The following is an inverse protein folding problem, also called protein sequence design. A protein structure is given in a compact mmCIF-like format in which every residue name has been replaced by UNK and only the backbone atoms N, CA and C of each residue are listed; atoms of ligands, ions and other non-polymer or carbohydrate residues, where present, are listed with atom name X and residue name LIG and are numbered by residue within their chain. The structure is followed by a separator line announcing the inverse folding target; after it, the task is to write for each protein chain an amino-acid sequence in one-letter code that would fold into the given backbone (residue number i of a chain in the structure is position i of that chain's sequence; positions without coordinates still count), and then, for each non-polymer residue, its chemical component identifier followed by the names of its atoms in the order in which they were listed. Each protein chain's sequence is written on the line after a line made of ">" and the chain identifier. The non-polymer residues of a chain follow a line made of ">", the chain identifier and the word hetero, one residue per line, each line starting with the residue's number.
data_IF_933738693162
#
_entry.id   IF_933738693162
#
_cell.length_a   1.000
_cell.length_b   1.000
_cell.length_c   1.000
_cell.angle_alpha   90.00
_cell.angle_beta   90.00
_cell.angle_gamma   90.00
#
_symmetry.space_group_name_H-M   'P 1'
#
loop_
_entity.id
_entity.type
_entity.pdbx_description
1 polymer ?
#
# COMPACT_ATOMS: atom_id res chain seq x y z
N UNK A 1 -62.05 88.95 35.09
CA UNK A 1 -61.01 89.21 35.55
C UNK A 1 -60.29 88.02 34.65
N UNK A 2 -59.46 88.31 34.30
CA UNK A 2 -58.27 87.60 33.26
C UNK A 2 -58.02 86.29 33.92
N UNK A 3 -58.19 84.83 33.51
CA UNK A 3 -58.42 83.69 34.62
C UNK A 3 -56.56 83.22 34.27
N UNK A 4 -56.31 82.57 35.44
CA UNK A 4 -54.88 81.92 35.28
C UNK A 4 -55.02 80.68 34.46
N UNK A 5 -53.89 80.66 33.56
CA UNK A 5 -53.26 79.68 32.12
C UNK A 5 -52.28 78.98 32.97
N UNK A 6 -52.42 77.59 33.49
CA UNK A 6 -51.07 76.76 33.54
C UNK A 6 -51.45 75.66 33.03
N UNK A 7 -49.88 75.49 31.91
CA UNK A 7 -49.77 74.40 30.70
C UNK A 7 -48.47 73.54 32.16
N UNK A 8 -48.97 72.06 32.23
CA UNK A 8 -48.32 71.03 32.76
C UNK A 8 -47.89 70.09 31.60
N UNK A 9 -46.18 70.81 31.42
CA UNK A 9 -45.82 69.94 30.42
C UNK A 9 -45.93 68.38 31.01
N UNK A 10 -45.69 67.27 30.80
CA UNK A 10 -44.95 65.75 31.11
C UNK A 10 -44.14 65.88 30.57
N UNK A 11 -42.85 65.54 30.93
CA UNK A 11 -41.36 65.03 31.04
C UNK A 11 -41.94 63.36 30.71
N UNK A 12 -41.71 62.87 29.24
CA UNK A 12 -41.56 61.35 28.62
C UNK A 12 -39.63 61.37 28.83
N UNK A 13 -39.23 60.77 29.95
CA UNK A 13 -38.11 60.31 29.80
C UNK A 13 -37.69 59.26 28.77
N UNK A 14 -36.84 59.33 27.41
CA UNK A 14 -36.45 58.55 26.42
C UNK A 14 -35.83 57.50 26.93
N UNK A 15 -35.72 56.52 28.25
CA UNK A 15 -35.09 55.51 29.01
C UNK A 15 -34.60 54.52 27.78
N UNK A 16 -33.54 54.29 27.03
CA UNK A 16 -33.17 53.71 25.61
C UNK A 16 -33.64 52.44 26.06
N UNK A 17 -33.74 51.88 24.72
CA UNK A 17 -34.41 50.31 25.00
C UNK A 17 -32.90 49.38 25.39
N UNK A 18 -32.88 48.39 26.64
CA UNK A 18 -31.74 47.38 26.76
C UNK A 18 -31.76 46.61 25.34
N UNK A 19 -30.61 46.82 24.58
CA UNK A 19 -30.08 45.79 24.16
C UNK A 19 -29.40 44.79 24.66
N UNK A 20 -30.09 43.39 24.51
CA UNK A 20 -28.97 42.15 24.89
C UNK A 20 -28.19 41.76 23.62
N UNK A 21 -27.06 41.85 23.14
CA UNK A 21 -26.25 41.27 22.80
C UNK A 21 -27.09 39.16 22.69
N UNK A 22 -27.61 38.88 21.58
CA UNK A 22 -27.83 37.56 21.55
C UNK A 22 -26.90 36.78 21.96
N UNK A 23 -26.94 35.55 22.42
CA UNK A 23 -25.85 34.46 22.70
C UNK A 23 -25.57 33.84 21.94
N UNK A 24 -24.95 33.93 21.03
CA UNK A 24 -24.58 32.90 19.77
C UNK A 24 -23.72 31.80 20.41
N UNK A 25 -24.32 30.76 20.97
CA UNK A 25 -22.94 29.62 21.25
C UNK A 25 -22.07 29.36 19.93
N UNK A 26 -20.86 28.97 20.71
CA UNK A 26 -19.42 29.50 19.59
C UNK A 26 -19.86 28.03 18.77
N UNK A 27 -19.50 28.14 17.35
CA UNK A 27 -19.19 27.10 16.23
C UNK A 27 -17.88 26.15 17.48
N UNK A 28 -17.83 24.61 17.03
CA UNK A 28 -17.36 24.13 16.98
C UNK A 28 -15.79 24.57 16.39
N UNK A 29 -14.54 25.09 16.92
CA UNK A 29 -13.49 25.24 15.70
C UNK A 29 -12.52 24.52 16.62
N UNK A 30 -12.30 23.93 15.09
CA UNK A 30 -11.09 22.66 14.91
C UNK A 30 -11.23 21.96 13.38
N UNK A 31 -10.38 22.21 13.02
CA UNK A 31 -9.86 21.05 11.95
C UNK A 31 -10.48 19.62 12.40
N UNK A 32 -11.17 19.17 11.37
CA UNK A 32 -11.13 17.73 11.22
C UNK A 32 -9.86 16.96 11.15
N UNK A 33 -9.42 16.68 11.56
CA UNK A 33 -8.03 15.85 11.83
C UNK A 33 -8.28 15.13 10.22
N UNK A 34 -7.12 15.02 9.70
CA UNK A 34 -6.41 14.38 8.58
C UNK A 34 -6.00 13.01 8.81
N UNK A 35 -6.38 11.74 7.56
CA UNK A 35 -5.50 11.01 8.06
C UNK A 35 -5.00 10.54 6.95
N UNK A 36 -3.22 10.13 7.08
CA UNK A 36 -3.39 9.45 5.39
C UNK A 36 -3.18 7.79 5.93
N UNK A 37 -4.06 7.02 5.31
CA UNK A 37 -3.88 5.42 5.71
C UNK A 37 -3.53 4.81 4.36
N UNK A 38 -2.28 4.12 4.87
CA UNK A 38 -1.93 3.41 4.19
C UNK A 38 -2.37 1.90 3.91
N UNK A 39 -2.25 1.24 2.44
CA UNK A 39 -2.51 -0.39 2.60
C UNK A 39 -1.75 -0.92 1.65
N UNK A 40 -1.36 -2.00 1.83
CA UNK A 40 -0.79 -2.54 0.82
C UNK A 40 -0.62 -4.25 0.96
N UNK A 41 -0.92 -4.58 -0.09
CA UNK A 41 -1.39 -5.94 -0.13
C UNK A 41 -0.91 -6.66 -1.73
N UNK A 42 -0.36 -7.85 -1.54
CA UNK A 42 -0.64 -8.70 -3.12
C UNK A 42 -1.28 -8.98 -4.00
N UNK A 43 -0.95 -9.16 -5.21
CA UNK A 43 -2.49 -9.25 -6.17
C UNK A 43 -3.00 -10.18 -5.86
N UNK A 44 -3.48 -10.88 -4.73
CA UNK A 44 -4.28 -11.96 -4.25
C UNK A 44 -5.17 -11.67 -3.34
N UNK A 45 -4.42 -9.87 -2.78
CA UNK A 45 -5.31 -9.10 -1.93
C UNK A 45 -5.48 -10.05 -0.40
N UNK A 46 -3.97 -10.74 -0.18
CA UNK A 46 -3.11 -10.69 1.49
C UNK A 46 -2.26 -9.64 1.55
N UNK A 47 -1.96 -9.63 2.87
CA UNK A 47 -1.61 -8.64 3.03
C UNK A 47 -0.20 -8.45 3.14
N UNK A 48 0.54 -7.44 2.79
CA UNK A 48 2.17 -7.43 3.37
C UNK A 48 2.67 -6.86 4.69
N UNK A 49 2.51 -7.98 5.64
CA UNK A 49 2.78 -7.96 6.80
C UNK A 49 4.12 -7.47 7.57
N UNK A 50 3.95 -6.07 8.53
CA UNK A 50 5.63 -5.78 9.16
C UNK A 50 6.17 -4.95 7.73
N UNK A 51 5.79 -4.74 6.84
CA UNK A 51 6.88 -4.33 5.26
C UNK A 51 6.75 -2.69 6.33
N UNK A 52 8.09 -2.38 6.04
CA UNK A 52 8.71 -1.13 6.89
C UNK A 52 8.07 0.16 5.29
N UNK A 53 7.84 0.95 5.54
CA UNK A 53 7.27 2.17 5.02
C UNK A 53 8.01 3.65 5.11
N UNK A 54 7.98 4.24 4.00
CA UNK A 54 8.84 5.87 3.99
C UNK A 54 7.81 6.45 3.48
N UNK A 55 6.91 7.55 3.92
CA UNK A 55 6.49 8.80 3.04
C UNK A 55 7.44 9.95 2.85
N UNK A 56 7.82 10.12 2.00
CA UNK A 56 8.31 11.70 1.65
C UNK A 56 7.24 12.85 1.46
N UNK A 57 6.83 13.87 1.79
CA UNK A 57 6.07 14.93 1.55
C UNK A 57 6.77 15.62 0.64
N UNK A 58 5.91 16.53 -0.04
CA UNK A 58 6.49 17.72 -0.97
C UNK A 58 6.78 18.58 -0.11
N UNK A 59 6.57 19.04 0.99
CA UNK A 59 7.34 20.25 2.10
C UNK A 59 8.65 19.34 1.91
N UNK A 60 8.90 18.57 1.82
CA UNK A 60 10.70 17.94 2.73
C UNK A 60 10.36 17.11 3.66
N UNK A 61 9.22 16.89 4.31
CA UNK A 61 9.33 16.07 5.33
C UNK A 61 9.13 14.77 5.42
N UNK A 62 9.73 14.06 6.20
CA UNK A 62 9.59 12.09 6.00
C UNK A 62 8.84 11.69 7.00
N UNK A 63 8.00 10.75 7.04
CA UNK A 63 7.41 9.45 8.01
C UNK A 63 8.04 8.25 7.63
N UNK A 64 8.45 7.90 8.82
CA UNK A 64 8.99 6.29 8.22
C UNK A 64 8.55 5.64 9.62
N UNK A 65 7.90 3.93 9.30
CA UNK A 65 7.24 3.16 10.26
C UNK A 65 7.16 2.21 9.90
N UNK A 66 6.25 1.26 10.34
CA UNK A 66 5.99 -0.79 9.65
C UNK A 66 4.31 -0.57 9.75
N UNK A 67 4.14 -1.63 8.98
CA UNK A 67 2.83 -1.87 8.41
C UNK A 67 2.42 -2.77 9.74
N UNK A 68 0.69 -2.85 10.21
CA UNK A 68 0.34 -3.68 10.97
C UNK A 68 0.42 -5.16 10.21
N UNK A 69 -0.59 -6.17 10.85
CA UNK A 69 -0.37 -7.52 10.65
C UNK A 69 -1.83 -7.48 9.64
N UNK A 70 -2.51 -6.38 9.38
CA UNK A 70 -3.04 -6.31 7.96
C UNK A 70 -2.58 -5.39 7.33
N UNK A 71 -1.32 -5.51 6.86
CA UNK A 71 -0.78 -4.22 5.85
C UNK A 71 -1.09 -2.84 5.99
N UNK A 72 -1.84 -2.21 6.67
CA UNK A 72 -2.23 -1.01 7.37
C UNK A 72 -1.36 -0.29 8.01
N UNK A 73 -1.31 1.17 8.02
CA UNK A 73 -0.58 2.09 8.81
C UNK A 73 -1.24 3.05 8.58
N UNK A 74 -1.66 4.13 9.79
CA UNK A 74 -2.20 5.33 9.86
C UNK A 74 -0.87 6.68 10.28
N UNK A 75 -1.19 7.37 9.70
CA UNK A 75 -0.28 8.74 10.40
C UNK A 75 -1.31 10.29 10.50
N UNK A 76 -1.71 10.51 11.31
CA UNK A 76 -2.50 11.63 11.64
C UNK A 76 -1.49 12.58 11.54
N UNK A 77 -2.47 14.07 10.67
CA UNK A 77 -2.49 15.34 10.35
C UNK A 77 -1.08 15.21 9.45
N UNK A 78 -1.03 14.58 8.27
CA UNK A 78 -0.05 14.73 7.37
C UNK A 78 -0.04 16.06 6.51
N UNK A 79 1.15 16.62 6.55
CA UNK A 79 1.40 18.29 6.44
C UNK A 79 1.06 18.01 4.42
N UNK A 80 1.30 17.32 3.81
CA UNK A 80 0.27 17.56 2.70
C UNK A 80 0.62 16.32 1.47
N UNK A 81 0.11 16.33 0.18
CA UNK A 81 0.53 14.95 -0.16
C UNK A 81 1.85 14.86 -0.14
N UNK A 82 2.55 13.67 -0.93
CA UNK A 82 3.56 12.95 -0.47
C UNK A 82 3.75 11.51 -1.62
N UNK A 83 4.98 11.20 -1.75
CA UNK A 83 5.20 9.92 -2.30
C UNK A 83 5.62 9.10 -0.94
N UNK A 84 5.00 7.27 -1.40
CA UNK A 84 4.86 6.50 -0.22
C UNK A 84 5.93 5.45 -0.86
N UNK A 85 6.58 5.14 -0.47
CA UNK A 85 7.44 4.19 -0.40
C UNK A 85 7.52 2.90 0.69
N UNK A 86 7.43 1.22 -0.09
CA UNK A 86 6.91 0.48 1.07
C UNK A 86 8.41 -0.33 0.83
N UNK A 87 8.75 -1.31 1.81
CA UNK A 87 9.93 -2.18 1.66
C UNK A 87 8.83 -3.90 1.64
N UNK A 88 10.06 -5.33 2.11
CA UNK A 88 8.97 -6.08 2.06
C UNK A 88 8.57 -6.93 3.05
N UNK A 89 7.68 -7.68 3.01
CA UNK A 89 7.16 -8.01 4.13
C UNK A 89 7.96 -8.90 4.93
N UNK A 90 8.04 -9.02 6.26
CA UNK A 90 9.34 -9.22 7.38
C UNK A 90 8.86 -10.34 7.93
N UNK A 91 7.33 -11.06 7.19
CA UNK A 91 7.20 -12.71 7.76
C UNK A 91 8.66 -13.51 7.03
N UNK A 92 8.65 -14.50 7.78
CA UNK A 92 9.42 -15.86 7.82
C UNK A 92 8.58 -16.60 6.59
N UNK A 93 9.83 -16.93 5.22
CA UNK A 93 9.19 -17.53 4.50
C UNK A 93 8.15 -18.78 4.93
N UNK A 94 7.04 -18.60 4.52
CA UNK A 94 6.04 -19.92 4.41
C UNK A 94 5.39 -20.48 3.28
N UNK A 95 5.37 -21.66 3.40
CA UNK A 95 4.80 -22.35 2.19
C UNK A 95 3.05 -22.02 2.06
N UNK A 96 3.07 -21.78 0.22
CA UNK A 96 1.81 -21.33 0.07
C UNK A 96 1.45 -22.08 -0.93
N UNK A 97 0.48 -22.78 -1.27
CA UNK A 97 -0.49 -23.05 0.31
C UNK A 97 -0.12 -23.72 0.90
N UNK A 98 -0.44 -24.22 2.31
CA UNK A 98 0.09 -24.46 3.24
C UNK A 98 -0.27 -26.10 3.06
N UNK A 99 0.79 -26.83 3.38
CA UNK A 99 0.64 -28.35 2.83
C UNK A 99 0.74 -29.29 3.98
N UNK A 100 -0.17 -30.25 4.45
CA UNK A 100 -0.61 -31.00 5.62
C UNK A 100 0.87 -32.16 5.65
N UNK A 101 1.17 -32.32 6.97
CA UNK A 101 2.30 -32.94 7.59
C UNK A 101 2.31 -34.15 6.62
N UNK A 102 3.59 -34.98 5.89
CA UNK A 102 3.55 -36.03 5.62
C UNK A 102 3.68 -37.45 6.70
N UNK A 103 2.28 -38.21 6.31
CA UNK A 103 1.90 -39.53 7.45
C UNK A 103 3.01 -39.92 7.85
N UNK A 104 3.94 -40.46 6.75
CA UNK A 104 4.93 -41.37 7.17
C UNK A 104 6.52 -40.81 6.90
N UNK A 105 6.75 -39.40 7.30
CA UNK A 105 7.35 -38.98 7.83
C UNK A 105 8.31 -39.66 8.97
N UNK A 106 10.10 -39.94 8.77
CA UNK A 106 10.39 -40.74 10.02
C UNK A 106 9.58 -42.26 9.67
N UNK A 107 8.68 -42.65 9.31
CA UNK A 107 8.64 -44.10 9.44
C UNK A 107 9.80 -44.53 8.74
N UNK A 108 10.37 -46.24 9.22
CA UNK A 108 11.06 -46.96 8.74
C UNK A 108 10.89 -48.08 8.42
N UNK A 109 9.94 -48.36 7.60
CA UNK A 109 9.11 -50.00 6.96
C UNK A 109 10.49 -51.24 7.37
N UNK A 110 9.10 -51.82 7.68
CA UNK A 110 10.69 -53.47 8.35
C UNK A 110 10.31 -54.65 7.24
N UNK A 111 9.12 -54.05 6.51
CA UNK A 111 9.06 -55.28 5.35
C UNK A 111 8.26 -54.50 4.31
N UNK A 112 8.53 -55.42 2.77
CA UNK A 112 7.58 -54.77 2.02
C UNK A 112 6.17 -54.39 1.92
N UNK A 113 5.71 -55.24 3.12
CA UNK A 113 4.48 -55.25 3.12
C UNK A 113 3.59 -53.50 4.22
N UNK A 114 4.95 -54.01 4.78
CA UNK A 114 4.97 -52.40 6.15
C UNK A 114 4.78 -51.26 4.67
N UNK A 115 5.52 -51.22 3.96
CA UNK A 115 6.10 -50.15 2.72
C UNK A 115 5.33 -49.73 2.19
N UNK A 116 4.14 -50.86 1.79
CA UNK A 116 3.13 -50.48 1.09
C UNK A 116 2.04 -49.81 1.77
N UNK A 117 1.68 -50.71 2.57
CA UNK A 117 0.78 -49.69 3.36
C UNK A 117 0.75 -48.31 4.17
N UNK A 118 2.71 -48.14 4.10
CA UNK A 118 2.19 -46.75 4.38
C UNK A 118 2.29 -45.98 3.21
N UNK A 119 2.94 -46.17 1.85
CA UNK A 119 2.18 -45.67 0.87
C UNK A 119 1.12 -45.53 0.40
N UNK A 120 0.33 -46.11 0.57
CA UNK A 120 -1.48 -46.59 0.74
C UNK A 120 -2.10 -45.18 1.54
N UNK A 121 -1.68 -45.08 2.85
CA UNK A 121 -1.95 -44.00 3.93
C UNK A 121 -1.73 -42.85 3.18
N UNK A 122 0.05 -42.29 2.57
CA UNK A 122 0.11 -41.36 2.08
C UNK A 122 -0.66 -41.04 1.06
N UNK A 123 -1.18 -42.18 -0.01
CA UNK A 123 -1.52 -41.83 -1.06
C UNK A 123 -2.97 -41.40 -1.20
N UNK A 124 -3.32 -41.93 0.18
CA UNK A 124 -5.04 -41.43 0.99
C UNK A 124 -4.93 -40.07 1.11
N UNK A 125 -3.84 -39.86 2.44
CA UNK A 125 -4.18 -38.26 2.91
C UNK A 125 -3.79 -37.27 1.70
N UNK A 126 -2.97 -37.51 0.77
CA UNK A 126 -2.75 -36.50 -0.51
C UNK A 126 -3.88 -36.54 -1.58
N UNK A 127 -5.18 -37.58 -1.74
CA UNK A 127 -6.18 -38.16 -2.24
C UNK A 127 -6.95 -36.82 -1.80
N UNK A 128 -7.20 -37.05 -0.17
CA UNK A 128 -8.21 -36.35 0.54
C UNK A 128 -8.15 -34.82 0.69
N UNK A 129 -6.95 -34.41 0.70
CA UNK A 129 -5.99 -33.04 0.86
C UNK A 129 -6.36 -32.51 -0.50
N UNK A 130 -6.10 -33.20 -2.09
CA UNK A 130 -6.64 -32.97 -3.22
C UNK A 130 -8.24 -32.85 -3.46
N UNK A 131 -9.02 -33.38 -3.11
CA UNK A 131 -10.64 -33.64 -2.92
C UNK A 131 -11.21 -32.26 -2.17
N UNK A 132 -10.57 -31.85 -0.98
CA UNK A 132 -10.83 -30.84 -0.26
C UNK A 132 -10.66 -29.62 -0.95
N UNK A 133 -9.76 -29.42 -1.69
CA UNK A 133 -9.04 -28.04 -2.13
C UNK A 133 -8.98 -27.84 -3.34
N UNK A 134 -9.20 -28.67 -4.27
CA UNK A 134 -9.58 -28.28 -5.68
C UNK A 134 -10.68 -28.94 -6.68
N UNK A 135 -10.88 -28.62 -7.47
CA UNK A 135 -11.89 -28.79 -8.26
C UNK A 135 -11.48 -30.02 -9.13
N UNK A 136 -12.68 -31.19 -9.45
CA UNK A 136 -12.34 -32.21 -9.80
C UNK A 136 -11.86 -32.11 -11.36
N UNK A 137 -12.10 -31.17 -11.94
CA UNK A 137 -11.48 -30.63 -13.07
C UNK A 137 -9.68 -30.39 -13.31
N UNK A 138 -9.63 -29.24 -12.08
CA UNK A 138 -8.84 -29.04 -11.60
C UNK A 138 -7.51 -29.89 -10.99
N UNK A 139 -7.73 -31.12 -10.58
CA UNK A 139 -7.12 -32.30 -10.11
C UNK A 139 -7.02 -33.09 -11.25
N UNK A 140 -7.31 -33.27 -11.97
CA UNK A 140 -7.37 -33.85 -13.39
C UNK A 140 -6.30 -33.01 -13.92
N UNK A 141 -6.53 -31.98 -13.93
CA UNK A 141 -5.32 -31.06 -15.06
C UNK A 141 -4.11 -31.33 -14.34
N UNK A 142 -4.01 -31.57 -13.20
CA UNK A 142 -3.07 -31.71 -11.95
C UNK A 142 -1.74 -33.05 -12.62
N UNK A 143 -2.99 -34.15 -12.18
CA UNK A 143 -2.24 -35.24 -12.66
C UNK A 143 -2.20 -35.99 -14.14
N UNK A 144 -2.32 -34.85 -14.87
CA UNK A 144 -2.03 -35.13 -16.09
C UNK A 144 -0.91 -34.65 -16.82
N UNK A 145 -0.15 -33.68 -16.32
CA UNK A 145 0.69 -33.09 -16.64
C UNK A 145 0.95 -32.08 -17.41
N UNK A 146 -0.23 -31.45 -17.96
CA UNK A 146 -0.74 -30.94 -19.33
C UNK A 146 -0.55 -29.33 -18.38
N UNK A 147 0.29 -29.17 -16.88
CA UNK A 147 0.59 -28.01 -16.80
C UNK A 147 1.23 -27.14 -18.03
N UNK A 148 1.15 -25.86 -18.79
CA UNK A 148 1.58 -24.65 -19.43
C UNK A 148 2.36 -23.85 -18.49
N UNK A 149 3.33 -24.12 -17.80
CA UNK A 149 3.88 -23.08 -16.75
C UNK A 149 4.06 -22.12 -17.76
N UNK A 150 3.71 -20.89 -17.45
CA UNK A 150 3.90 -19.35 -18.17
C UNK A 150 5.30 -19.20 -17.23
N UNK A 151 6.40 -19.60 -18.17
CA UNK A 151 7.79 -18.95 -17.73
C UNK A 151 7.80 -17.57 -17.49
N UNK A 152 7.03 -16.83 -17.78
CA UNK A 152 6.92 -15.37 -17.77
C UNK A 152 7.79 -14.71 -17.97
N UNK A 153 8.88 -15.34 -19.12
CA UNK A 153 10.04 -14.92 -19.67
C UNK A 153 9.77 -13.79 -20.71
N UNK A 154 8.23 -13.81 -20.62
CA UNK A 154 8.17 -12.42 -22.17
C UNK A 154 8.04 -11.53 -20.66
N UNK A 155 7.60 -11.31 -19.67
CA UNK A 155 7.63 -10.01 -18.56
C UNK A 155 8.99 -9.86 -18.43
N UNK A 156 10.22 -10.14 -18.37
CA UNK A 156 11.48 -9.95 -18.68
C UNK A 156 12.37 -9.51 -20.13
N UNK A 157 11.34 -9.50 -21.14
CA UNK A 157 11.48 -8.87 -22.50
C UNK A 157 11.52 -7.67 -22.05
N UNK A 158 13.22 -7.02 -22.39
CA UNK A 158 12.60 -5.37 -22.68
C UNK A 158 11.91 -4.88 -24.03
N UNK A 159 10.75 -4.87 -23.38
CA UNK A 159 10.28 -4.09 -24.81
C UNK A 159 11.09 -2.40 -25.19
N UNK A 160 12.02 -2.56 -26.33
CA UNK A 160 12.75 -1.38 -26.08
C UNK A 160 11.78 -0.45 -26.29
N UNK A 161 12.25 0.39 -25.59
CA UNK A 161 11.74 1.87 -25.46
C UNK A 161 11.76 2.69 -26.80
N UNK A 162 10.27 2.54 -27.33
CA UNK A 162 9.97 3.34 -28.30
C UNK A 162 11.43 3.67 -29.54
N UNK A 163 10.98 3.06 -30.28
CA UNK A 163 11.77 3.50 -31.85
C UNK A 163 11.34 5.90 -31.97
N UNK A 164 12.54 6.09 -31.26
CA UNK A 164 12.33 7.34 -31.65
C UNK A 164 12.64 7.90 -33.50
N UNK A 165 11.22 7.91 -34.20
CA UNK A 165 11.11 8.16 -35.27
C UNK A 165 12.19 9.10 -35.83
N UNK A 166 13.77 8.78 -36.48
CA UNK A 166 14.46 9.08 -37.40
C UNK A 166 14.93 10.82 -36.80
N UNK A 167 16.26 10.44 -36.42
CA UNK A 167 17.22 11.12 -36.05
C UNK A 167 18.82 10.35 -36.94
N UNK A 168 18.99 11.48 -38.01
CA UNK A 168 20.27 11.51 -38.82
C UNK A 168 21.13 10.63 -38.59
N UNK A 169 22.31 9.63 -39.03
CA UNK A 169 23.12 9.15 -39.65
C UNK A 169 24.57 10.07 -39.01
N UNK A 170 24.49 8.96 -37.80
CA UNK A 170 26.16 8.94 -37.36
C UNK A 170 26.46 7.65 -36.40
N UNK A 171 27.15 6.76 -37.03
CA UNK A 171 28.07 5.34 -36.61
C UNK A 171 27.51 5.49 -34.73
N UNK A 172 27.00 4.27 -34.10
CA UNK A 172 27.15 3.63 -32.73
C UNK A 172 28.67 3.57 -32.52
N UNK A 173 28.56 4.42 -31.41
CA UNK A 173 29.86 4.21 -30.86
C UNK A 173 31.61 5.22 -30.87
N UNK A 174 30.72 6.35 -31.35
CA UNK A 174 32.02 7.60 -30.86
C UNK A 174 31.36 8.65 -29.48
N UNK A 175 31.96 8.53 -28.40
CA UNK A 175 31.64 9.54 -27.81
C UNK A 175 33.28 9.93 -27.82
N UNK A 176 32.96 11.59 -27.82
CA UNK A 176 34.61 12.08 -27.45
C UNK A 176 34.89 12.34 -26.03
N UNK A 177 35.90 11.71 -25.67
CA UNK A 177 36.04 11.66 -23.78
C UNK A 177 36.76 13.14 -23.94
N UNK A 178 36.62 14.12 -23.43
CA UNK A 178 36.63 15.45 -22.78
C UNK A 178 37.36 15.14 -21.48
N UNK A 179 38.74 15.21 -21.94
CA UNK A 179 39.07 15.01 -20.27
C UNK A 179 39.72 15.98 -19.52
N UNK A 180 38.96 16.57 -18.52
CA UNK A 180 39.22 16.89 -17.23
C UNK A 180 40.35 17.02 -16.86
N UNK A 181 41.51 18.25 -16.38
CA UNK A 181 42.49 18.95 -16.11
C UNK A 181 41.59 18.85 -14.21
N UNK A 182 42.64 18.69 -13.26
CA UNK A 182 42.82 18.92 -11.81
C UNK A 182 41.70 20.04 -11.43
N UNK A 183 41.98 20.96 -12.42
CA UNK A 183 41.19 22.36 -11.90
C UNK A 183 39.70 22.09 -12.94
N UNK A 184 38.71 21.21 -13.30
CA UNK A 184 37.40 21.30 -13.72
C UNK A 184 37.54 22.05 -15.31
N UNK A 185 38.61 22.59 -15.87
CA UNK A 185 38.09 23.08 -17.26
C UNK A 185 38.67 22.56 -18.24
N UNK A 186 37.56 22.45 -19.59
CA UNK A 186 38.37 21.94 -20.39
C UNK A 186 39.59 21.84 -21.14
N UNK A 187 40.47 20.75 -21.53
CA UNK A 187 41.81 21.29 -21.94
C UNK A 187 41.59 21.09 -23.81
N UNK A 188 41.94 22.20 -24.11
CA UNK A 188 41.97 22.55 -25.63
C UNK A 188 43.50 22.01 -25.97
N UNK A 189 43.46 21.16 -26.73
CA UNK A 189 44.09 20.74 -27.90
C UNK A 189 43.82 20.96 -29.44
#
# INVERSE_FOLDING_TARGET
>A
MPGNFIVKASQHPFLAGEYKAAEIPALPVGLTPKVLELKYAYKDLKPVVDAPYLVLFDNGTQNAGTLDANGEAKIPNPPGPGKVFFGYDQRDAFPYPERPANPILGFKPTSPEDAAQALERYAKAEADFMEDNYFPDEVAAIYSGGEDYDDLLSDYEYDSESVIEELDDATPGKHDEVMLDDHGTEGVA
#
